data_IF_191923024484
#
_entry.id   IF_191923024484
#
_cell.length_a   1.000
_cell.length_b   1.000
_cell.length_c   1.000
_cell.angle_alpha   90.00
_cell.angle_beta   90.00
_cell.angle_gamma   90.00
#
_symmetry.space_group_name_H-M   'P 1'
#
loop_
_entity.id
_entity.type
_entity.pdbx_description
1 polymer ?
#
# COMPACT_ATOMS: atom_id res chain seq x y z
N UNK A 1 14.00 73.16 12.10
CA UNK A 1 13.85 71.78 12.41
C UNK A 1 13.47 71.00 10.82
N UNK A 2 14.72 70.43 10.75
CA UNK A 2 15.00 69.61 9.14
C UNK A 2 13.86 68.66 9.01
N UNK A 3 13.11 69.16 7.80
CA UNK A 3 12.00 67.58 7.46
C UNK A 3 12.51 66.23 7.72
N UNK A 4 13.97 65.72 7.14
CA UNK A 4 14.53 64.50 7.31
C UNK A 4 14.83 64.63 8.89
N UNK A 5 15.03 65.17 9.89
CA UNK A 5 15.33 64.94 11.16
C UNK A 5 13.84 64.50 11.73
N UNK A 6 13.03 65.31 11.48
CA UNK A 6 11.27 65.11 11.72
C UNK A 6 11.03 63.43 11.33
N UNK A 7 11.25 63.13 10.15
CA UNK A 7 11.14 61.41 9.76
C UNK A 7 11.95 60.62 10.49
N UNK A 8 13.08 61.04 10.62
CA UNK A 8 13.59 60.22 11.29
C UNK A 8 13.47 59.63 12.74
N UNK A 9 13.03 60.81 13.39
CA UNK A 9 12.46 60.81 14.55
C UNK A 9 10.82 60.27 14.79
N UNK A 10 9.91 60.30 13.80
CA UNK A 10 8.90 59.27 14.07
C UNK A 10 9.11 57.65 13.74
N UNK A 11 10.27 57.51 12.83
CA UNK A 11 10.79 56.14 12.51
C UNK A 11 11.23 55.46 14.01
N UNK A 12 11.93 56.26 14.50
CA UNK A 12 12.90 55.93 15.95
C UNK A 12 11.74 55.62 16.94
N UNK A 13 10.51 56.34 17.01
CA UNK A 13 9.07 56.49 17.98
C UNK A 13 8.57 54.83 17.38
N UNK A 14 8.44 54.92 16.54
CA UNK A 14 7.48 53.63 15.76
C UNK A 14 8.11 52.29 16.04
N UNK A 15 8.94 52.58 15.56
CA UNK A 15 9.89 51.61 16.36
C UNK A 15 10.44 50.85 17.23
N UNK A 16 10.31 51.91 18.77
CA UNK A 16 10.58 51.78 20.02
C UNK A 16 8.85 51.27 20.40
N UNK A 17 8.43 51.79 19.93
CA UNK A 17 6.79 51.25 20.30
C UNK A 17 6.05 50.25 19.76
N UNK A 18 6.86 49.95 18.44
CA UNK A 18 6.57 48.62 17.94
C UNK A 18 7.73 47.49 18.88
N UNK A 19 8.49 47.85 18.88
CA UNK A 19 9.49 46.61 19.94
C UNK A 19 9.03 46.14 21.20
N UNK A 20 8.72 47.57 22.05
CA UNK A 20 7.64 47.63 23.14
C UNK A 20 6.45 46.52 23.01
N UNK A 21 5.93 46.71 22.23
CA UNK A 21 4.75 46.23 21.85
C UNK A 21 4.93 45.09 22.03
N UNK A 22 5.95 44.29 21.40
CA UNK A 22 6.34 42.80 20.77
C UNK A 22 6.69 42.55 22.14
N UNK A 23 7.53 42.92 22.95
CA UNK A 23 8.25 42.03 24.34
C UNK A 23 7.03 42.03 25.05
N UNK A 24 5.97 43.05 25.48
CA UNK A 24 5.12 43.12 26.14
C UNK A 24 4.16 41.72 25.87
N UNK A 25 4.12 41.83 24.27
CA UNK A 25 3.28 40.32 23.97
C UNK A 25 3.85 39.59 24.56
N UNK A 26 5.56 38.99 24.12
CA UNK A 26 6.02 38.03 24.16
C UNK A 26 5.94 37.04 25.48
N UNK A 27 5.36 38.07 26.62
CA UNK A 27 5.53 37.82 27.66
C UNK A 27 4.31 37.33 28.55
N UNK A 28 3.17 37.74 27.59
CA UNK A 28 1.72 37.30 27.67
C UNK A 28 1.42 36.46 26.56
N UNK A 29 2.69 35.71 25.97
CA UNK A 29 1.87 34.56 25.22
C UNK A 29 2.35 33.45 26.11
N UNK A 30 0.63 32.86 26.84
CA UNK A 30 0.99 32.00 27.37
C UNK A 30 2.22 30.96 27.24
N UNK A 31 2.69 30.40 27.40
CA UNK A 31 2.99 28.91 26.68
C UNK A 31 1.62 28.42 26.51
N UNK A 32 0.89 28.48 25.44
CA UNK A 32 0.42 27.26 25.14
C UNK A 32 1.61 26.40 24.39
N UNK A 33 1.98 25.81 25.69
CA UNK A 33 2.85 24.60 25.09
C UNK A 33 1.25 23.53 24.41
N UNK A 34 2.14 23.48 23.05
CA UNK A 34 0.71 22.48 22.20
C UNK A 34 0.40 21.89 23.17
N UNK A 35 -0.79 21.53 23.43
CA UNK A 35 -0.89 20.14 24.15
C UNK A 35 -1.01 19.20 23.46
N UNK A 36 0.03 18.41 23.09
CA UNK A 36 0.46 17.35 22.26
C UNK A 36 -0.66 16.61 21.69
N UNK A 37 -1.61 17.05 20.48
CA UNK A 37 -2.98 16.69 20.28
C UNK A 37 -2.99 15.40 20.45
N UNK A 38 -4.08 14.78 21.20
CA UNK A 38 -4.19 13.21 21.64
C UNK A 38 -3.46 12.41 19.77
N UNK A 39 -2.55 11.41 20.25
CA UNK A 39 -2.32 10.77 19.50
C UNK A 39 -3.42 10.01 18.50
N UNK A 40 -3.58 10.06 17.27
CA UNK A 40 -4.58 10.20 16.07
C UNK A 40 -4.75 8.53 16.39
N UNK A 41 -5.94 7.85 17.05
CA UNK A 41 -6.39 6.72 16.77
C UNK A 41 -6.42 6.19 15.32
N UNK A 42 -4.86 5.27 15.30
CA UNK A 42 -4.91 4.64 14.07
C UNK A 42 -6.05 3.40 13.98
N UNK A 43 -6.48 3.38 13.26
CA UNK A 43 -7.59 2.06 12.85
C UNK A 43 -6.46 0.96 12.46
N UNK A 44 -6.48 0.11 13.92
CA UNK A 44 -6.35 -1.08 13.38
C UNK A 44 -7.09 -2.01 12.67
N UNK A 45 -6.34 -2.45 11.54
CA UNK A 45 -6.92 -3.37 10.39
C UNK A 45 -6.70 -4.55 11.38
N UNK A 46 -8.04 -5.60 11.68
CA UNK A 46 -8.26 -6.67 12.19
C UNK A 46 -8.73 -7.63 11.21
N UNK A 47 -8.22 -8.68 11.25
CA UNK A 47 -8.43 -9.48 9.97
C UNK A 47 -8.60 -11.48 10.59
N UNK A 48 -9.24 -11.89 10.63
CA UNK A 48 -9.27 -13.55 11.10
C UNK A 48 -9.07 -14.33 9.47
N UNK A 49 -8.71 -13.27 8.49
CA UNK A 49 -7.80 -14.61 7.64
C UNK A 49 -6.88 -14.01 7.34
N UNK A 50 -5.89 -14.96 6.58
CA UNK A 50 -4.73 -15.11 6.88
C UNK A 50 -3.87 -14.33 5.81
N UNK A 51 -2.72 -13.92 6.59
CA UNK A 51 -1.67 -12.26 5.84
C UNK A 51 -0.48 -13.07 6.01
N UNK A 52 -0.17 -12.05 5.07
CA UNK A 52 1.35 -12.51 4.23
C UNK A 52 1.96 -10.81 3.80
N UNK A 53 2.92 -11.06 4.50
CA UNK A 53 4.26 -9.71 4.20
C UNK A 53 4.93 -10.21 2.40
N UNK A 54 5.40 -9.14 1.64
CA UNK A 54 5.70 -9.35 0.26
C UNK A 54 6.50 -8.33 0.93
N UNK A 55 7.85 -7.87 0.54
CA UNK A 55 9.29 -7.40 0.85
C UNK A 55 9.83 -7.07 -0.97
N UNK A 56 9.10 -6.63 -1.37
CA UNK A 56 8.97 -5.68 -3.09
C UNK A 56 10.11 -4.72 -3.16
N UNK A 57 11.02 -4.56 -2.25
CA UNK A 57 11.74 -3.16 -1.96
C UNK A 57 12.38 -2.79 -3.67
N UNK A 58 12.85 -4.40 -4.03
CA UNK A 58 13.64 -3.88 -5.19
C UNK A 58 13.36 -3.39 -6.33
N UNK A 59 14.53 -2.89 -7.05
CA UNK A 59 13.98 -2.26 -8.30
C UNK A 59 14.24 -3.42 -9.16
N UNK A 60 15.22 -3.93 -9.30
CA UNK A 60 15.97 -5.02 -10.19
C UNK A 60 15.59 -6.37 -9.91
N UNK A 61 14.29 -6.91 -8.79
CA UNK A 61 14.49 -8.06 -9.11
C UNK A 61 12.65 -8.46 -8.33
N UNK A 62 12.10 -9.39 -9.10
CA UNK A 62 10.73 -9.39 -8.69
C UNK A 62 10.83 -10.48 -7.38
N UNK A 63 9.52 -10.54 -6.23
CA UNK A 63 9.47 -11.27 -5.49
C UNK A 63 8.44 -12.03 -6.40
N UNK A 64 8.22 -13.20 -6.59
CA UNK A 64 7.31 -14.34 -6.55
C UNK A 64 6.70 -14.69 -5.36
N UNK A 65 5.27 -14.94 -5.38
CA UNK A 65 4.55 -15.15 -4.12
C UNK A 65 3.59 -16.71 -4.62
N UNK A 66 3.66 -17.35 -4.00
CA UNK A 66 2.27 -18.96 -4.23
C UNK A 66 1.60 -18.57 -3.13
N UNK A 67 0.24 -18.24 -3.15
CA UNK A 67 -0.61 -18.02 -1.88
C UNK A 67 -1.44 -19.28 -1.25
N UNK A 68 -1.18 -20.34 -2.31
CA UNK A 68 -1.03 -21.78 -1.89
C UNK A 68 -0.64 -22.03 -0.11
N UNK A 69 0.77 -22.06 -0.62
CA UNK A 69 1.63 -22.44 0.23
C UNK A 69 2.51 -21.58 1.49
N UNK A 70 2.33 -19.99 0.47
CA UNK A 70 2.59 -18.87 1.51
C UNK A 70 4.53 -18.97 0.70
N UNK A 71 5.08 -19.79 -0.16
CA UNK A 71 6.44 -19.60 -0.12
C UNK A 71 6.75 -18.56 -0.99
N UNK A 72 7.93 -18.09 -1.00
CA UNK A 72 8.14 -17.03 -2.49
C UNK A 72 9.56 -17.02 -3.21
N UNK A 73 9.54 -16.75 -3.81
CA UNK A 73 10.93 -17.06 -4.58
C UNK A 73 11.55 -15.59 -5.40
N UNK A 74 12.57 -15.36 -5.01
CA UNK A 74 13.17 -13.80 -5.97
C UNK A 74 13.63 -14.38 -7.65
N UNK A 75 13.55 -13.52 -8.39
CA UNK A 75 13.93 -13.51 -9.63
C UNK A 75 14.57 -11.99 -10.09
N UNK A 76 15.30 -11.91 -11.05
CA UNK A 76 15.53 -10.75 -11.60
C UNK A 76 15.07 -10.05 -12.10
N UNK A 77 14.60 -10.61 -13.42
CA UNK A 77 13.89 -9.52 -14.66
C UNK A 77 12.61 -11.54 -15.55
N UNK A 78 11.26 -10.51 -15.21
CA UNK A 78 10.40 -11.63 -15.49
C UNK A 78 10.41 -11.89 -17.04
N UNK A 79 10.99 -11.32 -18.32
CA UNK A 79 10.88 -11.09 -19.39
C UNK A 79 12.40 -12.27 -19.76
N UNK A 80 13.54 -12.20 -18.98
CA UNK A 80 14.69 -12.55 -19.55
C UNK A 80 14.42 -13.78 -18.75
N UNK A 81 14.39 -13.68 -17.29
CA UNK A 81 14.60 -15.67 -16.47
C UNK A 81 12.92 -16.43 -16.70
N UNK A 82 12.32 -15.79 -17.84
CA UNK A 82 11.04 -16.81 -18.49
C UNK A 82 11.34 -18.19 -18.37
N UNK A 83 12.31 -18.92 -18.12
CA UNK A 83 13.13 -20.13 -18.31
C UNK A 83 12.58 -20.72 -16.80
N UNK A 84 12.78 -19.69 -15.79
CA UNK A 84 12.49 -20.33 -14.34
C UNK A 84 11.88 -20.44 -14.04
N UNK A 85 10.53 -19.25 -14.48
CA UNK A 85 9.20 -19.50 -14.12
C UNK A 85 8.19 -20.31 -14.16
N UNK A 86 8.69 -21.85 -15.18
CA UNK A 86 8.12 -22.91 -14.48
C UNK A 86 8.76 -23.76 -14.34
N UNK A 87 9.56 -23.24 -13.01
CA UNK A 87 10.56 -24.82 -12.40
C UNK A 87 9.64 -24.14 -11.18
N UNK A 88 9.04 -23.75 -10.70
CA UNK A 88 8.58 -23.08 -9.37
C UNK A 88 7.02 -22.74 -9.44
N UNK A 89 6.33 -22.96 -8.36
CA UNK A 89 4.78 -22.83 -8.44
C UNK A 89 5.09 -21.34 -7.61
N UNK A 90 4.50 -20.35 -8.19
CA UNK A 90 4.08 -19.33 -7.75
C UNK A 90 2.52 -18.11 -8.81
N UNK A 91 1.81 -17.42 -7.48
CA UNK A 91 1.01 -17.02 -8.16
C UNK A 91 1.25 -15.45 -9.03
N UNK A 92 1.53 -14.58 -8.36
CA UNK A 92 1.52 -13.28 -8.61
C UNK A 92 3.13 -12.63 -8.51
N UNK A 93 3.75 -12.14 -8.66
CA UNK A 93 5.37 -11.23 -9.27
C UNK A 93 5.07 -9.90 -8.42
N UNK A 94 5.71 -9.37 -7.95
CA UNK A 94 6.32 -8.30 -6.88
C UNK A 94 7.28 -7.58 -7.50
N UNK A 95 7.01 -6.34 -8.04
CA UNK A 95 8.24 -4.84 -7.39
C UNK A 95 7.60 -3.64 -7.47
N UNK A 96 8.23 -3.02 -6.57
CA UNK A 96 7.78 -2.10 -6.33
C UNK A 96 6.29 -1.87 -6.14
N UNK A 97 5.81 -1.16 -7.13
CA UNK A 97 4.19 -0.98 -7.20
C UNK A 97 3.71 -2.09 -8.28
N UNK A 98 4.53 -2.45 -9.15
CA UNK A 98 3.81 -3.67 -9.99
C UNK A 98 3.83 -4.58 -9.45
N UNK A 99 2.58 -5.54 -10.13
CA UNK A 99 1.63 -6.31 -9.30
C UNK A 99 1.70 -7.38 -11.28
N UNK A 100 2.62 -8.57 -11.34
CA UNK A 100 1.93 -9.66 -12.36
C UNK A 100 1.75 -10.73 -12.43
N UNK A 101 0.57 -11.40 -13.09
CA UNK A 101 0.39 -13.02 -12.95
C UNK A 101 1.19 -13.49 -13.62
N UNK A 102 1.02 -15.04 -13.25
CA UNK A 102 1.90 -16.29 -13.45
C UNK A 102 0.72 -16.72 -14.88
N UNK A 103 0.36 -16.44 -15.34
CA UNK A 103 -0.49 -16.14 -17.21
C UNK A 103 -0.24 -15.16 -17.94
N UNK A 104 -0.77 -15.38 -19.42
CA UNK A 104 -1.02 -14.92 -20.57
C UNK A 104 0.51 -14.55 -20.87
N UNK A 105 1.01 -13.04 -21.00
CA UNK A 105 2.34 -12.66 -21.60
C UNK A 105 3.74 -12.58 -20.77
N UNK A 106 3.17 -13.29 -19.94
CA UNK A 106 3.95 -13.02 -18.48
C UNK A 106 4.88 -14.48 -18.44
N UNK A 107 3.93 -15.54 -18.36
CA UNK A 107 4.18 -16.89 -18.80
C UNK A 107 2.67 -17.44 -19.12
N UNK A 108 3.21 -17.84 -20.74
CA UNK A 108 1.84 -18.73 -21.47
C UNK A 108 1.98 -19.65 -21.17
N UNK A 109 2.07 -20.45 -20.42
CA UNK A 109 2.32 -21.60 -19.48
C UNK A 109 1.28 -21.45 -18.16
N UNK A 110 1.28 -20.68 -17.56
CA UNK A 110 0.65 -20.17 -16.36
C UNK A 110 -0.52 -20.03 -15.88
N UNK A 111 -1.76 -20.68 -15.49
CA UNK A 111 -2.67 -20.16 -15.33
C UNK A 111 -3.81 -19.12 -14.59
N UNK A 112 -2.85 -18.45 -13.66
CA UNK A 112 -3.59 -17.34 -13.39
C UNK A 112 -4.09 -16.16 -14.33
N UNK A 113 -5.30 -15.96 -13.93
CA UNK A 113 -5.72 -14.54 -14.20
C UNK A 113 -6.63 -13.89 -13.10
N UNK A 114 -6.61 -12.45 -13.17
CA UNK A 114 -7.46 -11.86 -12.06
C UNK A 114 -9.02 -11.33 -12.45
N UNK A 115 -9.38 -10.88 -11.67
CA UNK A 115 -10.69 -10.54 -11.82
C UNK A 115 -10.53 -9.27 -10.67
N UNK A 116 -11.29 -7.86 -10.57
CA UNK A 116 -10.81 -6.80 -9.85
C UNK A 116 -12.20 -6.99 -9.28
N UNK A 117 -12.82 -6.95 -7.70
CA UNK A 117 -14.55 -6.81 -7.61
C UNK A 117 -14.37 -5.48 -6.60
N UNK A 118 -13.88 -4.99 -7.02
CA UNK A 118 -13.64 -3.16 -6.00
C UNK A 118 -13.72 -3.57 -4.76
N UNK A 119 -13.99 -2.00 -4.58
CA UNK A 119 -13.98 -2.07 -3.32
C UNK A 119 -15.45 -2.64 -1.96
N UNK A 120 -15.93 -4.03 -2.29
CA UNK A 120 -16.45 -4.93 -1.13
C UNK A 120 -15.81 -5.59 -0.39
N UNK A 121 -17.04 -5.68 0.63
CA UNK A 121 -16.39 -6.80 2.40
C UNK A 121 -15.68 -7.95 1.71
N UNK A 122 -14.88 -8.20 1.87
CA UNK A 122 -13.87 -9.35 2.07
C UNK A 122 -14.43 -10.44 2.62
N UNK A 123 -15.37 -10.57 3.54
CA UNK A 123 -15.88 -11.54 3.88
C UNK A 123 -17.36 -11.89 3.77
N UNK A 124 -18.11 -11.04 3.18
CA UNK A 124 -18.96 -11.19 2.74
C UNK A 124 -18.95 -11.72 0.18
N UNK A 125 -17.17 -11.70 0.09
CA UNK A 125 -17.08 -12.52 -0.96
C UNK A 125 -16.74 -14.25 -1.05
N UNK A 126 -17.84 -14.55 -0.89
CA UNK A 126 -18.43 -15.96 -0.27
C UNK A 126 -17.44 -17.09 -1.91
N UNK A 127 -18.10 -16.78 -2.61
CA UNK A 127 -17.92 -17.31 -4.33
C UNK A 127 -17.17 -16.45 -5.26
N UNK A 128 -16.38 -17.44 -5.82
CA UNK A 128 -15.42 -16.79 -7.29
C UNK A 128 -16.23 -16.76 -8.25
N UNK A 129 -16.03 -15.69 -9.44
CA UNK A 129 -16.84 -15.34 -10.38
C UNK A 129 -16.21 -16.90 -11.68
N UNK A 130 -17.92 -17.15 -12.33
CA UNK A 130 -17.28 -18.24 -13.10
C UNK A 130 -16.67 -17.58 -14.41
N UNK A 131 -16.35 -16.15 -14.68
CA UNK A 131 -15.73 -15.80 -16.03
C UNK A 131 -14.99 -14.27 -15.47
N UNK A 132 -14.48 -14.01 -16.64
CA UNK A 132 -14.00 -12.58 -16.53
C UNK A 132 -12.78 -12.78 -15.58
N UNK A 133 -11.75 -13.43 -15.39
CA UNK A 133 -10.59 -13.50 -15.30
C UNK A 133 -9.68 -12.93 -16.46
N UNK A 134 -8.42 -11.87 -16.04
CA UNK A 134 -7.35 -11.04 -17.55
C UNK A 134 -6.63 -11.28 -16.82
N UNK A 135 -5.55 -12.36 -17.63
CA UNK A 135 -4.24 -12.68 -17.43
C UNK A 135 -3.23 -11.24 -18.37
N UNK A 136 -2.16 -11.28 -17.79
CA UNK A 136 -1.34 -9.99 -18.53
C UNK A 136 -0.76 -10.33 -20.42
N UNK A 137 -1.54 -8.99 -20.36
CA UNK A 137 -0.97 -8.70 -21.54
C UNK A 137 -0.20 -7.57 -22.34
N UNK A 138 0.42 -7.66 -23.50
CA UNK A 138 1.07 -6.25 -23.70
C UNK A 138 0.41 -5.03 -23.91
N UNK A 139 0.83 -3.98 -22.99
CA UNK A 139 0.32 -3.06 -23.59
C UNK A 139 0.86 -1.83 -23.84
N UNK A 140 1.11 -0.78 -24.69
CA UNK A 140 2.38 0.13 -25.09
C UNK A 140 3.76 -0.38 -24.64
N UNK A 141 4.15 -1.51 -25.27
CA UNK A 141 5.52 -2.18 -25.33
C UNK A 141 5.78 -2.39 -23.40
N UNK A 142 4.57 -2.22 -22.65
CA UNK A 142 5.23 -2.80 -21.59
C UNK A 142 3.80 -4.27 -21.08
N UNK A 143 4.27 -5.04 -20.27
CA UNK A 143 3.36 -6.52 -20.06
C UNK A 143 2.98 -5.67 -18.92
N UNK A 144 1.86 -5.79 -18.47
CA UNK A 144 0.81 -5.79 -17.36
C UNK A 144 -0.71 -6.55 -17.48
N UNK A 145 -1.05 -6.49 -15.98
CA UNK A 145 -2.43 -6.86 -15.77
C UNK A 145 -3.48 -5.93 -15.71
N UNK A 146 -4.29 -5.71 -16.13
CA UNK A 146 -5.24 -4.82 -16.26
C UNK A 146 -6.14 -4.89 -15.35
N UNK A 147 -6.61 -5.61 -14.59
CA UNK A 147 -7.41 -6.26 -13.62
C UNK A 147 -6.77 -5.26 -12.52
N UNK A 148 -5.57 -5.70 -12.10
CA UNK A 148 -4.79 -4.85 -10.74
C UNK A 148 -3.74 -4.20 -10.82
N UNK A 149 -3.15 -3.25 -12.34
CA UNK A 149 -2.54 -2.79 -12.41
C UNK A 149 -2.75 -0.91 -11.41
N UNK A 150 -4.01 -0.90 -11.49
CA UNK A 150 -4.17 0.44 -10.52
C UNK A 150 -4.85 0.00 -9.09
N UNK A 151 -4.18 -0.49 -8.12
CA UNK A 151 -4.63 -1.34 -6.99
C UNK A 151 -4.93 -0.35 -5.96
N UNK A 152 -4.14 0.80 -6.46
CA UNK A 152 -3.65 1.91 -5.82
C UNK A 152 -4.18 3.43 -6.03
N UNK A 153 -3.69 4.15 -4.63
CA UNK A 153 -3.89 5.75 -5.33
C UNK A 153 -2.54 6.35 -4.82
N UNK A 154 -2.19 7.47 -5.87
CA UNK A 154 -1.02 8.03 -5.31
C UNK A 154 -1.45 9.47 -5.06
N UNK A 155 -1.24 9.47 -3.71
CA UNK A 155 -1.34 11.13 -2.80
C UNK A 155 -0.13 11.64 -3.49
N UNK A 156 -0.57 12.69 -4.06
CA UNK A 156 0.12 13.73 -4.46
C UNK A 156 0.76 14.77 -3.41
N UNK A 157 -0.01 15.32 -2.70
CA UNK A 157 0.51 15.83 -1.67
C UNK A 157 1.60 15.29 -0.68
N UNK A 158 1.48 13.84 -0.38
CA UNK A 158 2.60 13.16 0.33
C UNK A 158 3.39 11.95 0.01
N UNK A 159 3.36 12.53 -1.60
CA UNK A 159 4.38 11.01 -2.57
C UNK A 159 4.17 9.88 -2.18
N UNK A 160 2.87 9.86 -0.89
CA UNK A 160 2.40 8.30 -0.74
C UNK A 160 1.73 7.59 -1.51
N UNK A 161 1.38 5.71 -1.82
CA UNK A 161 1.04 5.07 -2.15
C UNK A 161 -0.40 4.79 -0.97
N UNK A 162 -0.97 5.18 -1.84
CA UNK A 162 -3.04 3.95 -0.16
C UNK A 162 -3.36 3.15 -1.58
N UNK A 163 -3.39 1.78 -0.85
CA UNK A 163 -4.25 0.75 -1.05
C UNK A 163 -5.77 1.11 -1.35
N UNK A 164 -6.18 0.56 -2.57
CA UNK A 164 -7.62 1.23 -2.93
C UNK A 164 -8.52 -0.01 -2.23
N UNK A 165 -7.68 -0.80 -1.99
CA UNK A 165 -8.48 -2.38 -0.43
C UNK A 165 -9.50 -2.77 -1.78
N UNK A 166 -9.61 -2.39 -2.45
CA UNK A 166 -10.06 -3.78 -3.34
C UNK A 166 -10.03 -5.27 -3.51
N UNK A 167 -11.15 -5.91 -3.76
CA UNK A 167 -10.84 -7.53 -3.18
C UNK A 167 -10.60 -7.68 -4.77
N UNK A 168 -9.50 -8.62 -5.08
CA UNK A 168 -9.05 -9.56 -5.99
C UNK A 168 -9.40 -10.51 -6.19
N UNK A 169 -10.07 -11.75 -7.18
CA UNK A 169 -10.13 -12.79 -7.21
C UNK A 169 -9.02 -13.72 -8.46
N UNK A 170 -8.19 -14.51 -8.11
CA UNK A 170 -7.16 -15.07 -8.94
C UNK A 170 -7.82 -16.27 -9.08
N UNK A 171 -7.54 -17.03 -10.47
CA UNK A 171 -7.79 -18.68 -10.83
C UNK A 171 -6.35 -18.87 -10.89
N UNK A 172 -6.44 -19.91 -10.22
CA UNK A 172 -4.86 -20.31 -9.95
C UNK A 172 -4.78 -21.68 -10.21
N UNK A 173 -3.41 -22.66 -10.47
CA UNK A 173 -3.29 -24.36 -10.61
C UNK A 173 -4.03 -24.81 -9.96
N UNK A 174 -4.33 -24.48 -8.38
CA UNK A 174 -4.78 -25.21 -7.46
C UNK A 174 -6.20 -24.92 -6.75
N UNK A 175 -6.71 -23.77 -7.70
CA UNK A 175 -8.08 -23.62 -7.34
C UNK A 175 -8.29 -21.89 -7.52
N UNK A 176 -9.00 -21.34 -6.55
CA UNK A 176 -9.04 -20.35 -6.38
C UNK A 176 -8.47 -19.31 -5.23
N UNK A 177 -7.77 -18.38 -5.34
CA UNK A 177 -7.69 -17.18 -4.17
C UNK A 177 -8.07 -15.68 -4.51
N UNK A 178 -8.71 -15.20 -3.06
CA UNK A 178 -9.41 -14.31 -3.09
C UNK A 178 -8.11 -13.37 -1.91
N UNK A 179 -7.98 -12.32 -2.60
CA UNK A 179 -7.05 -11.23 -2.02
C UNK A 179 -7.55 -10.06 -1.76
N UNK A 180 -6.89 -9.34 -0.40
CA UNK A 180 -6.74 -7.88 -0.69
C UNK A 180 -5.61 -7.00 -0.16
N UNK A 181 -5.34 -6.12 -0.90
CA UNK A 181 -3.83 -5.24 -0.59
C UNK A 181 -4.09 -4.78 0.59
N UNK A 182 -3.83 -4.57 2.32
CA UNK A 182 -3.89 -3.92 3.04
C UNK A 182 -3.24 -2.81 3.28
N UNK A 183 -1.54 -2.72 2.84
CA UNK A 183 -0.79 -1.87 3.00
C UNK A 183 0.31 -2.02 2.09
N UNK A 184 1.13 -1.08 2.08
CA UNK A 184 2.49 -0.82 0.90
C UNK A 184 3.64 -0.72 1.61
N UNK A 185 3.07 -0.65 3.02
CA UNK A 185 4.09 -0.15 4.06
C UNK A 185 4.41 -0.88 5.10
N UNK A 186 4.54 -2.31 5.10
CA UNK A 186 4.45 -3.23 6.04
C UNK A 186 5.57 -3.54 7.41
N UNK A 187 5.97 -2.53 7.96
CA UNK A 187 6.34 -1.91 9.10
C UNK A 187 5.52 -0.46 9.88
N UNK A 188 4.50 0.02 9.21
CA UNK A 188 3.78 1.28 9.38
C UNK A 188 2.56 1.09 8.75
N UNK A 189 1.63 2.01 9.74
CA UNK A 189 0.09 2.21 9.04
C UNK A 189 0.21 2.37 8.52
N UNK A 190 -0.44 2.66 7.22
CA UNK A 190 -0.78 3.64 5.99
C UNK A 190 -1.60 4.84 6.58
N UNK A 191 -2.02 5.29 7.40
CA UNK A 191 -2.78 6.18 8.48
C UNK A 191 -1.77 7.12 9.04
N UNK A 192 -0.74 6.84 9.12
CA UNK A 192 0.90 7.77 9.45
C UNK A 192 0.93 8.05 8.28
N UNK A 193 0.92 7.80 6.95
CA UNK A 193 1.34 8.22 5.21
C UNK A 193 0.51 9.10 4.87
N UNK A 194 -0.63 9.66 5.75
CA UNK A 194 -1.65 10.41 5.43
C UNK A 194 -1.47 11.75 5.38
N UNK A 195 -0.76 12.26 6.28
CA UNK A 195 -0.32 13.62 6.59
C UNK A 195 1.52 13.95 6.66
N UNK A 196 2.37 12.76 6.75
CA UNK A 196 3.98 13.37 6.07
C UNK A 196 3.86 12.19 5.19
N UNK A 197 5.45 12.20 4.77
CA UNK A 197 6.23 11.39 3.57
C UNK A 197 6.69 9.70 4.30
N UNK A 198 6.09 9.00 3.79
CA UNK A 198 6.65 8.18 4.23
C UNK A 198 8.28 7.52 3.67
N UNK A 199 8.81 7.48 4.17
CA UNK A 199 10.30 6.71 4.16
C UNK A 199 10.38 5.89 3.24
N UNK A 200 11.00 6.13 1.45
CA UNK A 200 11.14 5.34 0.73
C UNK A 200 11.68 3.68 1.14
N UNK A 201 12.62 3.60 2.44
CA UNK A 201 13.41 2.76 2.92
C UNK A 201 12.17 1.74 3.41
N UNK A 202 10.58 2.27 3.87
CA UNK A 202 9.64 1.32 4.55
C UNK A 202 8.63 1.15 3.01
N UNK A 203 8.77 1.20 2.27
CA UNK A 203 7.90 0.86 1.09
C UNK A 203 8.11 0.11 -0.50
N UNK A 204 7.41 -0.13 -0.59
CA UNK A 204 6.91 -1.90 -1.17
C UNK A 204 7.48 -2.34 -0.58
N UNK A 205 7.17 -3.08 0.54
CA UNK A 205 6.61 -3.91 0.90
C UNK A 205 5.04 -4.03 1.72
N UNK A 206 4.69 -4.84 0.80
CA UNK A 206 3.09 -4.93 1.35
C UNK A 206 2.61 -5.93 2.22
N UNK A 207 1.11 -5.92 2.70
CA UNK A 207 0.31 -6.67 3.79
C UNK A 207 -0.74 -6.95 2.91
N UNK A 208 -0.88 -8.00 2.76
CA UNK A 208 -1.95 -8.88 1.65
C UNK A 208 -2.67 -9.59 3.06
N UNK A 209 -4.10 -9.36 3.44
CA UNK A 209 -5.06 -10.52 3.18
C UNK A 209 -5.57 -11.19 2.21
N UNK A 210 -5.39 -12.84 2.80
CA UNK A 210 -5.95 -13.67 1.40
C UNK A 210 -6.41 -14.85 1.68
N UNK A 211 -7.44 -15.57 0.99
CA UNK A 211 -8.04 -16.85 1.40
C UNK A 211 -7.79 -17.72 0.15
N UNK A 212 -7.96 -19.09 0.43
CA UNK A 212 -8.06 -19.69 -0.92
C UNK A 212 -8.98 -20.92 -0.47
N UNK A 213 -9.70 -21.72 -2.00
CA UNK A 213 -10.29 -22.77 -2.29
C UNK A 213 -9.61 -23.11 -2.87
N UNK A 214 -9.11 -24.41 -2.70
CA UNK A 214 -9.00 -25.64 -3.64
C UNK A 214 -9.53 -25.82 -4.23
N UNK A 215 -9.07 -26.43 -5.48
CA UNK A 215 -9.72 -27.69 -6.64
C UNK A 215 -10.55 -28.28 -6.12
N UNK A 216 -12.00 -27.82 -6.81
CA UNK A 216 -13.52 -28.65 -6.66
C UNK A 216 -14.43 -28.12 -5.40
N UNK A 217 -13.75 -27.26 -4.85
CA UNK A 217 -14.81 -26.68 -4.01
C UNK A 217 -15.03 -25.39 -4.33
N UNK A 218 -16.20 -24.64 -4.04
CA UNK A 218 -17.07 -23.57 -4.45
C UNK A 218 -16.90 -22.13 -3.85
N UNK A 219 -16.44 -22.23 -2.23
CA UNK A 219 -17.03 -21.56 -1.47
C UNK A 219 -15.64 -20.96 -0.48
N UNK A 220 -15.19 -19.79 -0.17
CA UNK A 220 -14.29 -19.47 0.53
C UNK A 220 -14.28 -19.56 2.22
N UNK A 221 -13.20 -20.49 2.52
CA UNK A 221 -13.96 -20.79 3.94
C UNK A 221 -13.97 -19.10 4.93
N UNK A 222 -14.81 -19.53 5.36
CA UNK A 222 -15.18 -18.84 6.96
C UNK A 222 -14.28 -18.95 7.53
N UNK A 223 -13.39 -17.81 8.42
CA UNK A 223 -12.50 -17.77 9.31
C UNK A 223 -13.35 -18.77 10.46
N UNK A 224 -12.17 -19.40 10.86
CA UNK A 224 -13.00 -20.30 11.99
C UNK A 224 -12.96 -18.95 13.74
N UNK A 225 -14.02 -19.06 14.55
CA UNK A 225 -14.30 -18.43 15.44
C UNK A 225 -13.35 -18.23 15.85
N UNK A 226 -12.63 -16.67 16.14
CA UNK A 226 -11.88 -15.77 17.10
C UNK A 226 -10.30 -17.09 17.22
N UNK A 227 -9.39 -16.93 16.46
CA UNK A 227 -8.15 -16.19 16.83
C UNK A 227 -7.37 -15.17 15.43
N UNK A 228 -8.00 -13.94 16.52
CA UNK A 228 -7.40 -12.92 15.83
C UNK A 228 -5.79 -12.63 15.29
N UNK A 229 -5.48 -12.64 13.87
CA UNK A 229 -4.09 -12.31 13.53
C UNK A 229 -4.54 -10.98 13.21
N UNK A 230 -4.15 -10.28 14.52
CA UNK A 230 -3.21 -8.98 14.43
C UNK A 230 -2.09 -8.58 13.16
N UNK A 231 -2.28 -8.15 12.09
CA UNK A 231 -1.05 -7.68 11.54
C UNK A 231 -0.39 -6.58 12.76
N UNK A 232 0.44 -6.88 13.56
CA UNK A 232 1.25 -6.07 14.32
C UNK A 232 2.48 -5.32 13.20
N UNK A 233 2.05 -4.42 12.88
CA UNK A 233 2.57 -3.23 12.60
C UNK A 233 4.47 -3.30 14.01
N UNK A 234 4.74 -3.71 13.65
CA UNK A 234 6.26 -4.23 14.59
C UNK A 234 6.82 -2.73 14.94
N UNK A 235 7.27 -2.38 15.97
CA UNK A 235 7.38 -0.70 16.71
C UNK A 235 9.51 -1.24 16.08
#
# INVERSE_FOLDING_TARGET
MNTTLKIFGMLLLGTLFFNTAMNMMANNIEDYESVALPPKKQPKFETLNSLISVDAKSRSSWILVDFSTGETHQVGDLENDRHLLNQMEWDLGFQRTKIMANGGATNPQGPVGIINLGAVPFDEVEEFPKSGFIEDARSWGNVVNKSIIDWYIYRTRTHNIESKRNVYVLRTAQGHTKLRIINYYCGRSEAECKTALCSRVVAACYTIEFANIPEGDKVFPHPPPAVQQTAQIIH
#
